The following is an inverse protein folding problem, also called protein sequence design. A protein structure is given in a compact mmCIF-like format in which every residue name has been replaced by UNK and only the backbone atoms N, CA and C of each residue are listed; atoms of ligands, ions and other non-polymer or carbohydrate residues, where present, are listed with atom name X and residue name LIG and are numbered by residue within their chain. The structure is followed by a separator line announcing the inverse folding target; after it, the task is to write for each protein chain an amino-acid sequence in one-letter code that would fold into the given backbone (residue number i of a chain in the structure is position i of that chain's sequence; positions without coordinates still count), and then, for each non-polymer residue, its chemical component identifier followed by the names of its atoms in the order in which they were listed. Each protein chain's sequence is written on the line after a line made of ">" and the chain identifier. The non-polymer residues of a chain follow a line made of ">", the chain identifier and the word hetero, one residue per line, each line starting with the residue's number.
data_IF_806577257531
#
_entry.id   IF_806577257531
#
_cell.length_a   1.000
_cell.length_b   1.000
_cell.length_c   1.000
_cell.angle_alpha   90.00
_cell.angle_beta   90.00
_cell.angle_gamma   90.00
#
_symmetry.space_group_name_H-M   'P 1'
#
loop_
_entity.id
_entity.type
_entity.pdbx_description
1 polymer ?
#
# COMPACT_ATOMS: atom_id res chain seq x y z
N UNK A 1 45.18 25.31 1.96
CA UNK A 1 44.66 25.53 1.27
C UNK A 1 43.25 25.27 1.18
N UNK A 2 41.79 25.36 1.71
CA UNK A 2 41.90 27.05 1.90
C UNK A 2 40.73 27.50 0.06
N UNK A 3 39.18 27.06 0.39
CA UNK A 3 38.17 27.74 -0.27
C UNK A 3 36.86 26.91 -0.40
N UNK A 4 36.42 27.83 0.13
CA UNK A 4 34.83 27.62 -0.08
C UNK A 4 33.94 28.48 -1.08
N UNK A 5 33.11 27.89 -1.93
CA UNK A 5 31.62 28.56 -2.68
C UNK A 5 31.09 28.06 -3.43
N UNK A 6 29.98 27.38 -3.65
CA UNK A 6 28.70 28.17 -3.27
C UNK A 6 27.35 27.41 -3.48
N UNK A 7 27.05 27.79 -2.28
CA UNK A 7 25.26 27.79 -1.86
C UNK A 7 24.29 28.15 -3.19
N UNK A 8 23.20 27.35 -4.02
CA UNK A 8 21.80 27.71 -4.48
C UNK A 8 20.85 27.08 -3.85
N UNK A 9 19.99 28.04 -2.95
CA UNK A 9 18.77 27.73 -2.65
C UNK A 9 17.96 28.79 -2.92
N UNK A 10 16.65 28.57 -3.40
CA UNK A 10 15.45 29.13 -3.49
C UNK A 10 14.52 28.79 -4.45
N UNK A 11 12.99 28.38 -4.65
CA UNK A 11 11.81 28.83 -3.62
C UNK A 11 10.91 28.42 -4.09
N UNK A 12 9.76 27.27 -3.83
CA UNK A 12 8.46 26.77 -4.03
C UNK A 12 8.63 26.38 -5.20
N UNK A 13 8.35 25.40 -5.62
CA UNK A 13 7.86 24.40 -6.41
C UNK A 13 6.59 24.04 -6.33
N UNK A 14 5.79 24.41 -6.43
CA UNK A 14 4.19 24.01 -6.27
C UNK A 14 3.77 24.16 -8.07
N UNK A 15 3.03 23.26 -8.31
CA UNK A 15 2.01 23.30 -9.52
C UNK A 15 1.02 24.28 -9.36
N UNK A 16 0.46 25.16 -10.36
CA UNK A 16 -0.92 25.39 -10.49
C UNK A 16 -1.88 24.35 -11.32
N UNK A 17 -3.04 24.54 -10.86
CA UNK A 17 -4.10 23.94 -11.15
C UNK A 17 -4.80 23.82 -12.64
N UNK A 18 -4.53 23.34 -13.51
CA UNK A 18 -5.53 23.23 -15.05
C UNK A 18 -7.00 23.19 -14.89
N UNK A 19 -7.49 24.19 -14.90
CA UNK A 19 -9.12 23.36 -15.65
C UNK A 19 -8.58 22.87 -16.66
N UNK A 20 -9.61 22.52 -16.60
CA UNK A 20 -10.14 21.37 -18.02
C UNK A 20 -11.84 20.75 -17.40
N UNK A 21 -12.62 21.83 -18.87
CA UNK A 21 -14.37 21.54 -18.35
C UNK A 21 -14.36 19.65 -19.61
N UNK A 22 -15.18 18.80 -19.46
CA UNK A 22 -15.55 18.09 -19.98
C UNK A 22 -16.76 17.06 -19.34
N UNK A 23 -17.80 17.93 -18.84
CA UNK A 23 -19.04 16.37 -18.65
C UNK A 23 -19.63 16.35 -19.73
N UNK A 24 -19.15 14.80 -20.04
CA UNK A 24 -20.11 14.32 -21.22
C UNK A 24 -21.32 13.33 -20.53
N UNK A 25 -22.48 13.76 -20.32
CA UNK A 25 -23.67 12.91 -20.04
C UNK A 25 -24.03 12.19 -21.12
N UNK A 26 -24.36 10.94 -20.48
CA UNK A 26 -24.62 9.95 -20.97
C UNK A 26 -25.49 8.53 -20.66
N UNK A 27 -27.05 8.75 -20.93
CA UNK A 27 -27.75 8.01 -20.23
C UNK A 27 -28.09 7.42 -19.26
N UNK A 28 -29.11 7.23 -18.43
CA UNK A 28 -30.25 6.25 -18.40
C UNK A 28 -30.30 6.15 -16.36
N UNK A 29 -31.93 6.28 -16.60
CA UNK A 29 -32.37 5.57 -15.39
C UNK A 29 -32.82 6.56 -13.89
N UNK A 30 -33.59 7.44 -14.05
CA UNK A 30 -34.13 7.90 -13.31
C UNK A 30 -35.36 7.35 -12.85
N UNK A 31 -35.57 6.24 -11.55
CA UNK A 31 -36.58 5.89 -11.32
C UNK A 31 -37.24 6.83 -10.61
N UNK A 32 -38.64 7.11 -10.97
CA UNK A 32 -39.13 8.11 -9.82
C UNK A 32 -40.20 7.50 -8.96
N UNK A 33 -40.00 7.33 -7.38
CA UNK A 33 -41.53 7.42 -7.02
C UNK A 33 -41.92 8.68 -6.28
N UNK A 34 -43.11 8.77 -6.69
CA UNK A 34 -44.17 10.24 -6.54
C UNK A 34 -44.87 9.76 -5.00
N UNK A 35 -45.02 11.35 -4.30
CA UNK A 35 -46.35 11.37 -3.92
C UNK A 35 -46.43 13.28 -3.75
N UNK A 36 -46.84 13.44 -4.55
CA UNK A 36 -47.59 15.53 -3.78
C UNK A 36 -48.50 15.78 -4.78
N UNK A 37 -49.40 15.38 -4.35
CA UNK A 37 -50.94 15.91 -4.76
C UNK A 37 -51.06 16.95 -4.58
N UNK A 38 -51.57 18.14 -5.98
CA UNK A 38 -51.90 19.28 -5.59
C UNK A 38 -53.67 19.30 -5.64
N UNK A 39 -53.68 20.29 -4.78
CA UNK A 39 -55.17 20.66 -4.66
C UNK A 39 -55.49 22.03 -5.20
N UNK A 40 -56.33 21.58 -6.68
CA UNK A 40 -57.06 22.49 -7.46
C UNK A 40 -58.26 23.41 -7.04
N UNK A 41 -58.60 24.18 -7.16
CA UNK A 41 -59.68 25.12 -6.92
C UNK A 41 -60.90 24.90 -8.77
N UNK A 42 -61.79 24.83 -8.17
CA UNK A 42 -63.47 25.47 -8.70
C UNK A 42 -64.54 24.42 -7.90
N UNK A 43 -65.25 25.93 -7.48
CA UNK A 43 -66.68 25.34 -8.15
C UNK A 43 -67.56 26.46 -8.25
N UNK A 44 -68.06 27.14 -9.68
CA UNK A 44 -69.25 28.23 -9.43
C UNK A 44 -70.51 28.14 -8.86
N UNK A 45 -71.25 28.91 -8.72
CA UNK A 45 -72.33 29.53 -9.20
C UNK A 45 -73.79 28.80 -8.23
N UNK A 46 -73.90 30.31 -7.93
CA UNK A 46 -75.85 30.03 -7.74
C UNK A 46 -77.08 29.63 -6.94
N UNK A 47 -77.23 30.97 -6.27
CA UNK A 47 -78.97 30.81 -6.08
C UNK A 47 -79.67 31.25 -4.29
N UNK A 48 -79.73 32.79 -4.71
CA UNK A 48 -80.63 33.26 -3.76
C UNK A 48 -81.91 33.01 -4.27
N UNK A 49 -82.98 32.45 -3.31
CA UNK A 49 -84.08 33.99 -2.72
C UNK A 49 -84.31 33.74 -1.48
N UNK A 50 -84.40 34.60 -0.40
CA UNK A 50 -86.07 34.48 0.15
C UNK A 50 -86.17 34.70 1.91
N UNK A 51 -86.11 35.48 2.63
CA UNK A 51 -87.14 35.90 3.63
C UNK A 51 -86.57 35.43 5.18
N UNK A 52 -87.38 36.37 5.76
CA UNK A 52 -88.16 36.12 6.90
C UNK A 52 -87.16 36.09 8.18
N UNK A 53 -86.63 37.06 8.86
CA UNK A 53 -87.02 37.08 10.61
C UNK A 53 -86.54 36.21 11.80
N UNK A 54 -86.53 36.86 12.21
CA UNK A 54 -86.33 36.73 14.15
C UNK A 54 -85.79 35.87 14.66
N UNK A 55 -84.25 36.55 15.75
CA UNK A 55 -84.05 36.46 16.57
C UNK A 55 -83.77 34.61 17.24
N UNK A 56 -83.02 34.22 17.68
CA UNK A 56 -83.19 33.59 18.51
C UNK A 56 -80.97 33.12 19.36
N UNK A 57 -80.78 33.29 20.77
CA UNK A 57 -80.18 33.57 21.84
C UNK A 57 -78.79 33.32 20.64
N UNK A 58 -77.39 33.57 21.28
CA UNK A 58 -75.81 33.49 20.67
C UNK A 58 -75.53 32.98 22.25
N UNK A 59 -75.82 31.53 22.40
CA UNK A 59 -75.17 30.91 23.12
C UNK A 59 -73.36 30.74 23.01
N UNK A 60 -72.48 31.52 23.10
CA UNK A 60 -71.56 31.46 22.62
C UNK A 60 -70.91 30.27 23.96
N UNK A 61 -70.51 28.83 23.52
CA UNK A 61 -69.61 27.86 24.14
C UNK A 61 -68.51 28.46 23.99
N UNK A 62 -68.32 28.34 24.99
CA UNK A 62 -66.62 29.15 25.71
C UNK A 62 -65.84 27.68 25.37
N UNK A 63 -65.37 28.35 24.60
CA UNK A 63 -63.75 27.45 23.81
C UNK A 63 -62.70 27.35 24.82
N UNK A 64 -62.85 26.67 26.01
CA UNK A 64 -61.42 25.90 26.84
C UNK A 64 -60.59 26.26 26.09
N UNK A 65 -59.78 27.03 25.84
CA UNK A 65 -58.60 27.26 25.80
C UNK A 65 -57.81 27.24 26.96
N UNK A 66 -57.13 25.90 27.05
CA UNK A 66 -56.40 26.01 28.43
C UNK A 66 -55.26 26.58 27.75
N UNK A 67 -54.92 27.81 28.36
CA UNK A 67 -53.63 28.25 27.98
C UNK A 67 -52.28 27.56 28.08
N UNK A 68 -51.97 26.75 26.53
CA UNK A 68 -50.36 26.17 27.11
C UNK A 68 -49.42 27.44 27.48
N UNK A 69 -49.09 27.17 29.11
CA UNK A 69 -48.22 28.01 29.56
C UNK A 69 -47.02 27.50 29.03
N UNK A 70 -46.32 28.67 27.60
CA UNK A 70 -45.48 28.90 27.43
C UNK A 70 -44.04 28.81 28.66
N UNK A 71 -43.58 28.01 29.01
CA UNK A 71 -42.65 27.93 29.91
C UNK A 71 -41.44 28.34 29.06
N UNK A 72 -40.69 29.54 29.33
CA UNK A 72 -39.64 30.22 28.90
C UNK A 72 -38.78 29.75 29.84
N UNK A 73 -37.22 29.14 28.54
CA UNK A 73 -36.18 28.74 29.48
C UNK A 73 -36.01 29.41 30.43
N UNK A 74 -35.06 29.02 31.56
CA UNK A 74 -34.91 30.01 32.76
C UNK A 74 -33.02 29.84 32.02
N UNK A 75 -32.35 30.62 33.01
CA UNK A 75 -31.01 30.70 32.27
C UNK A 75 -30.08 29.83 32.67
N UNK A 76 -30.12 29.00 34.11
CA UNK A 76 -29.61 27.93 34.58
C UNK A 76 -29.96 26.65 33.51
N UNK A 77 -30.92 26.86 32.81
CA UNK A 77 -31.14 25.87 32.14
C UNK A 77 -30.41 25.61 31.04
N UNK A 78 -30.59 26.80 30.13
CA UNK A 78 -29.57 26.83 28.85
C UNK A 78 -28.37 26.79 29.26
N UNK A 79 -27.71 27.04 30.61
CA UNK A 79 -26.02 27.48 31.05
C UNK A 79 -26.21 25.48 31.51
N UNK A 80 -26.76 24.98 31.75
CA UNK A 80 -26.42 23.33 31.73
C UNK A 80 -26.97 22.91 30.09
N UNK A 81 -27.63 22.60 29.58
CA UNK A 81 -28.03 22.44 28.58
C UNK A 81 -26.14 23.09 27.94
N UNK A 82 -25.49 24.38 27.78
CA UNK A 82 -24.23 24.30 27.34
C UNK A 82 -22.89 23.25 27.80
N UNK A 83 -23.43 23.74 29.08
CA UNK A 83 -22.16 22.64 29.67
C UNK A 83 -22.00 20.91 29.31
N UNK A 84 -22.81 20.16 29.30
CA UNK A 84 -23.16 19.70 29.21
C UNK A 84 -23.08 18.74 27.99
N UNK A 85 -22.69 19.86 26.90
CA UNK A 85 -22.94 20.08 25.13
C UNK A 85 -21.65 20.44 25.04
N UNK A 86 -20.91 20.90 26.28
CA UNK A 86 -19.60 20.97 25.73
C UNK A 86 -18.69 20.12 26.30
N UNK A 87 -19.21 19.35 27.12
CA UNK A 87 -18.65 17.78 27.26
C UNK A 87 -18.64 17.01 26.41
N UNK A 88 -19.98 16.73 25.98
CA UNK A 88 -20.26 15.93 25.11
C UNK A 88 -18.97 16.11 23.56
N UNK A 89 -19.45 17.12 23.12
CA UNK A 89 -18.47 17.89 22.25
C UNK A 89 -16.62 17.32 22.49
N UNK A 90 -16.47 17.89 23.88
CA UNK A 90 -15.02 17.52 24.25
C UNK A 90 -14.88 16.15 23.67
N UNK A 91 -15.79 15.01 24.56
CA UNK A 91 -15.43 13.63 24.28
C UNK A 91 -15.63 12.91 22.78
N UNK A 92 -16.36 13.80 22.12
CA UNK A 92 -16.54 13.41 20.53
C UNK A 92 -15.49 13.37 19.65
N UNK A 93 -14.70 14.65 19.93
CA UNK A 93 -13.75 15.04 19.56
C UNK A 93 -12.32 14.51 20.09
N UNK A 94 -12.32 14.22 21.15
CA UNK A 94 -11.45 13.10 21.61
C UNK A 94 -11.16 11.47 20.96
N UNK A 95 -12.53 11.27 21.33
CA UNK A 95 -12.86 9.67 20.48
C UNK A 95 -12.30 10.01 19.28
N UNK A 96 -12.18 10.86 18.38
CA UNK A 96 -12.04 10.90 16.89
C UNK A 96 -10.73 11.31 16.71
N UNK A 97 -10.32 11.76 17.35
CA UNK A 97 -8.44 11.81 17.15
C UNK A 97 -8.13 10.36 18.11
N UNK A 98 -8.45 9.91 18.49
CA UNK A 98 -7.82 8.51 19.26
C UNK A 98 -8.25 7.71 18.05
N UNK A 99 -9.14 7.27 17.13
CA UNK A 99 -9.44 6.69 15.96
C UNK A 99 -8.94 6.97 15.00
N UNK A 100 -8.12 8.50 14.71
CA UNK A 100 -7.59 8.92 13.63
C UNK A 100 -5.79 8.34 13.95
N UNK A 101 -5.62 8.08 14.92
CA UNK A 101 -4.19 7.48 15.34
C UNK A 101 -4.16 6.48 15.44
N UNK A 102 -5.54 5.58 15.83
CA UNK A 102 -5.01 4.49 15.74
C UNK A 102 -5.27 3.93 14.41
N UNK A 103 -5.54 4.52 13.45
CA UNK A 103 -5.81 3.96 12.35
C UNK A 103 -4.46 4.53 11.13
N UNK A 104 -3.72 5.41 11.86
CA UNK A 104 -3.00 5.83 11.03
C UNK A 104 -1.51 5.01 10.92
N UNK A 105 -1.82 4.06 12.66
CA UNK A 105 -1.00 3.29 13.06
C UNK A 105 -1.44 2.28 12.20
N UNK A 106 -2.44 1.73 12.57
CA UNK A 106 -2.58 0.17 11.16
C UNK A 106 -2.59 0.76 9.77
N UNK A 107 -2.35 1.74 9.28
CA UNK A 107 -1.83 1.99 8.17
C UNK A 107 -0.12 1.64 8.20
N UNK A 108 0.63 2.18 8.97
CA UNK A 108 1.63 2.06 8.52
C UNK A 108 2.37 0.24 9.09
N UNK A 109 1.52 -0.64 10.33
CA UNK A 109 1.89 -1.69 10.12
C UNK A 109 1.57 -2.61 9.17
N UNK A 110 0.18 -2.02 8.06
CA UNK A 110 -0.04 -2.78 6.73
C UNK A 110 0.76 -2.94 6.10
N UNK A 111 1.42 -1.65 6.26
CA UNK A 111 2.70 -1.07 4.97
C UNK A 111 3.53 -2.11 5.04
N UNK A 112 4.56 -1.96 6.09
CA UNK A 112 5.01 -2.83 6.94
C UNK A 112 4.72 -4.15 6.54
N UNK A 113 4.16 -4.73 6.75
CA UNK A 113 3.84 -6.29 6.49
C UNK A 113 4.01 -6.79 5.17
N UNK A 114 3.28 -5.45 4.29
CA UNK A 114 3.35 -5.81 2.63
C UNK A 114 4.64 -5.69 2.17
N UNK A 115 5.59 -4.77 2.42
CA UNK A 115 6.77 -4.61 2.17
C UNK A 115 7.69 -5.96 2.47
N UNK A 116 7.62 -6.63 3.67
CA UNK A 116 8.00 -7.91 3.97
C UNK A 116 7.12 -9.18 3.44
N UNK A 117 6.23 -9.17 3.47
CA UNK A 117 5.68 -9.98 2.00
C UNK A 117 6.10 -9.89 0.50
N UNK A 118 6.24 -8.51 0.24
CA UNK A 118 6.66 -8.39 -1.40
C UNK A 118 8.17 -9.13 -1.56
N UNK A 119 9.03 -8.57 -0.76
CA UNK A 119 10.33 -9.22 -0.28
C UNK A 119 10.53 -10.40 -0.63
N UNK A 120 9.66 -10.87 0.43
CA UNK A 120 9.64 -12.50 0.11
C UNK A 120 9.08 -13.19 -0.87
N UNK A 121 8.38 -12.86 -1.35
CA UNK A 121 7.33 -13.40 -2.45
C UNK A 121 8.68 -13.28 -3.82
N UNK A 122 8.89 -11.71 -3.80
CA UNK A 122 10.39 -11.57 -4.77
C UNK A 122 11.67 -12.68 -4.79
N UNK A 123 12.27 -12.75 -3.59
CA UNK A 123 13.29 -13.51 -3.41
C UNK A 123 13.00 -15.04 -3.40
N UNK A 124 11.73 -15.51 -3.26
CA UNK A 124 11.17 -16.59 -3.62
C UNK A 124 11.41 -17.18 -5.21
N UNK A 125 10.39 -15.89 -5.47
CA UNK A 125 10.42 -16.27 -7.58
C UNK A 125 11.84 -16.30 -7.97
N UNK A 126 13.00 -15.39 -7.27
CA UNK A 126 13.81 -15.52 -7.98
C UNK A 126 14.52 -16.74 -7.81
N UNK A 127 14.72 -17.53 -6.26
CA UNK A 127 15.14 -18.80 -6.19
C UNK A 127 14.37 -19.99 -7.17
N UNK A 128 13.04 -19.81 -7.06
CA UNK A 128 12.64 -20.97 -7.68
C UNK A 128 12.70 -20.85 -8.95
N UNK A 129 12.99 -19.68 -10.09
CA UNK A 129 13.26 -19.36 -11.10
C UNK A 129 14.79 -20.02 -11.04
N UNK A 130 15.35 -20.31 -10.25
CA UNK A 130 17.11 -20.18 -10.86
C UNK A 130 17.46 -21.57 -11.72
N UNK A 131 17.91 -20.89 -13.10
CA UNK A 131 18.14 -21.17 -13.95
C UNK A 131 20.25 -21.74 -14.20
N UNK A 132 20.03 -22.95 -14.42
CA UNK A 132 21.58 -23.63 -13.91
C UNK A 132 22.48 -23.00 -15.27
N UNK A 133 22.91 -21.51 -15.57
CA UNK A 133 23.42 -20.52 -16.11
C UNK A 133 24.47 -19.90 -15.65
N UNK A 134 25.67 -20.42 -15.74
CA UNK A 134 26.89 -19.66 -15.18
C UNK A 134 27.47 -18.91 -15.71
N UNK A 135 27.94 -17.53 -15.25
CA UNK A 135 28.03 -16.12 -16.32
C UNK A 135 29.79 -16.01 -16.40
N UNK A 136 29.80 -15.43 -17.15
CA UNK A 136 31.74 -14.90 -17.57
C UNK A 136 32.13 -13.97 -16.20
N UNK A 137 33.09 -13.66 -16.05
CA UNK A 137 33.81 -13.22 -15.42
C UNK A 137 33.82 -11.86 -15.65
N UNK A 138 33.88 -10.21 -15.35
CA UNK A 138 34.01 -9.47 -15.84
C UNK A 138 35.62 -9.09 -16.28
N UNK A 139 36.36 -9.88 -15.65
CA UNK A 139 37.96 -9.60 -16.16
C UNK A 139 37.75 -10.70 -17.70
N UNK A 140 37.04 -11.69 -17.77
CA UNK A 140 37.60 -12.51 -19.32
C UNK A 140 37.80 -13.46 -18.60
N UNK A 141 38.63 -13.63 -16.98
CA UNK A 141 39.14 -15.05 -16.59
C UNK A 141 38.00 -15.73 -16.24
N UNK A 142 37.90 -16.83 -17.01
CA UNK A 142 37.06 -18.09 -16.33
C UNK A 142 35.19 -18.07 -16.44
N UNK A 143 34.40 -18.26 -15.93
CA UNK A 143 33.24 -18.60 -15.22
C UNK A 143 32.84 -18.27 -13.99
N UNK A 144 32.21 -17.56 -13.30
CA UNK A 144 31.30 -17.33 -12.14
C UNK A 144 30.04 -18.54 -12.06
N UNK A 145 29.54 -18.66 -10.74
CA UNK A 145 28.69 -20.06 -10.66
C UNK A 145 27.16 -19.16 -10.86
N UNK A 146 26.32 -20.29 -11.36
CA UNK A 146 24.65 -19.91 -11.56
C UNK A 146 24.12 -19.75 -10.26
N UNK A 147 24.75 -19.51 -9.23
CA UNK A 147 24.44 -19.35 -7.83
C UNK A 147 25.24 -19.32 -7.02
N UNK A 148 26.11 -18.28 -6.50
CA UNK A 148 27.01 -18.07 -5.65
C UNK A 148 26.55 -17.11 -4.25
N UNK A 149 26.81 -17.35 -2.91
CA UNK A 149 26.89 -17.25 -1.61
C UNK A 149 28.44 -16.34 -0.91
N UNK A 150 29.30 -16.59 -1.83
CA UNK A 150 30.56 -16.39 -1.49
C UNK A 150 30.81 -14.91 -1.30
N UNK A 151 31.58 -15.01 0.37
CA UNK A 151 32.20 -13.22 0.62
C UNK A 151 33.06 -12.92 -0.31
N UNK A 152 33.77 -13.42 -1.37
CA UNK A 152 33.78 -12.94 -2.47
C UNK A 152 33.42 -12.08 -3.55
N UNK A 153 31.88 -12.16 -3.57
CA UNK A 153 30.71 -11.84 -4.59
C UNK A 153 31.00 -10.42 -3.77
N UNK A 154 30.69 -10.36 -2.67
CA UNK A 154 30.30 -8.88 -2.10
C UNK A 154 28.55 -9.08 -1.60
N UNK A 155 28.05 -9.78 -2.03
CA UNK A 155 26.59 -10.13 -1.98
C UNK A 155 26.60 -11.14 -1.12
N UNK A 156 25.34 -10.93 -0.95
CA UNK A 156 24.67 -12.27 0.27
C UNK A 156 24.14 -13.59 -0.42
N UNK A 157 23.62 -13.09 -1.97
CA UNK A 157 23.52 -14.09 -2.79
C UNK A 157 23.40 -13.38 -4.18
N UNK A 158 23.93 -13.86 -5.13
CA UNK A 158 24.16 -13.93 -6.48
C UNK A 158 23.04 -14.90 -7.20
N UNK A 159 22.70 -14.60 -8.27
CA UNK A 159 21.86 -15.70 -8.74
C UNK A 159 21.55 -15.50 -10.31
N UNK A 160 21.51 -16.33 -11.55
CA UNK A 160 21.22 -16.46 -12.60
C UNK A 160 19.95 -17.04 -12.49
N UNK A 161 18.59 -16.33 -12.74
CA UNK A 161 17.40 -16.85 -12.68
C UNK A 161 16.71 -16.35 -14.38
N UNK A 162 15.41 -16.85 -14.17
CA UNK A 162 14.39 -16.80 -15.20
C UNK A 162 13.33 -15.71 -15.02
N UNK A 163 11.95 -15.78 -15.61
CA UNK A 163 10.91 -15.03 -15.20
C UNK A 163 11.71 -13.98 -15.75
N UNK A 164 12.20 -13.07 -15.90
CA UNK A 164 12.18 -11.48 -16.81
C UNK A 164 10.99 -11.76 -17.83
N UNK A 165 10.36 -11.19 -17.09
CA UNK A 165 8.85 -10.95 -18.05
C UNK A 165 9.15 -10.13 -19.13
N UNK A 166 8.58 -10.16 -20.45
CA UNK A 166 9.50 -9.53 -21.47
C UNK A 166 7.75 -9.89 -22.07
N UNK A 167 6.70 -8.85 -21.79
CA UNK A 167 5.19 -8.69 -22.56
C UNK A 167 5.70 -7.76 -23.76
N UNK A 168 6.75 -7.08 -24.22
CA UNK A 168 7.04 -6.28 -25.06
C UNK A 168 7.52 -6.89 -26.15
N UNK A 169 8.05 -8.35 -26.10
CA UNK A 169 9.06 -9.06 -27.19
C UNK A 169 10.11 -8.10 -27.14
N UNK A 170 10.78 -7.68 -26.43
CA UNK A 170 12.02 -6.79 -26.95
C UNK A 170 13.15 -8.38 -27.09
N UNK A 171 13.89 -7.70 -27.80
CA UNK A 171 15.28 -8.40 -28.19
C UNK A 171 16.41 -8.70 -27.51
N UNK A 172 15.79 -9.11 -26.08
CA UNK A 172 16.98 -9.39 -24.96
C UNK A 172 17.04 -10.74 -24.09
N UNK A 173 18.06 -11.47 -23.86
CA UNK A 173 17.83 -13.11 -23.03
C UNK A 173 16.84 -12.92 -21.87
N UNK A 174 15.60 -13.94 -22.17
CA UNK A 174 14.96 -14.39 -20.98
C UNK A 174 15.68 -14.46 -19.41
N UNK A 175 16.52 -14.64 -19.36
CA UNK A 175 17.77 -14.24 -18.02
C UNK A 175 18.14 -13.45 -17.39
N UNK A 176 18.15 -12.94 -16.13
CA UNK A 176 18.73 -11.94 -15.81
C UNK A 176 19.34 -12.45 -14.57
N UNK A 177 20.94 -12.08 -14.17
CA UNK A 177 21.29 -11.80 -13.17
C UNK A 177 21.22 -10.77 -11.99
N UNK A 178 20.99 -11.09 -11.11
CA UNK A 178 20.60 -10.35 -9.65
C UNK A 178 20.88 -10.62 -8.78
N UNK A 179 21.39 -9.41 -7.76
CA UNK A 179 22.47 -10.27 -6.34
C UNK A 179 21.85 -9.45 -5.38
N UNK A 180 21.85 -9.45 -4.15
CA UNK A 180 21.55 -9.10 -2.63
C UNK A 180 22.13 -8.77 -1.90
N UNK A 181 22.42 -7.44 -1.10
CA UNK A 181 22.80 -6.99 0.02
C UNK A 181 22.10 -6.23 0.94
N UNK A 182 22.90 -6.06 1.90
CA UNK A 182 22.59 -5.48 3.10
C UNK A 182 23.32 -4.06 3.07
N UNK A 183 22.46 -2.72 2.71
CA UNK A 183 23.25 -1.59 3.13
C UNK A 183 22.69 -0.78 3.65
N UNK A 184 23.16 -0.14 5.18
CA UNK A 184 22.29 0.91 5.89
C UNK A 184 21.26 0.20 6.42
N UNK A 185 21.22 -1.20 7.26
CA UNK A 185 20.12 -1.98 7.48
C UNK A 185 19.07 -1.75 6.39
N UNK A 186 19.22 -1.49 4.99
CA UNK A 186 18.68 -2.26 4.21
C UNK A 186 18.86 -3.29 3.07
N UNK A 187 17.46 -4.17 2.63
CA UNK A 187 17.75 -5.13 1.68
C UNK A 187 17.64 -4.62 0.58
N UNK A 188 19.05 -4.51 -0.35
CA UNK A 188 18.71 -4.02 -1.63
C UNK A 188 19.12 -5.46 -2.69
N UNK A 189 18.48 -5.12 -3.45
CA UNK A 189 18.82 -5.89 -4.69
C UNK A 189 19.07 -5.42 -6.00
N UNK A 190 20.28 -5.72 -6.55
CA UNK A 190 21.06 -5.83 -7.70
C UNK A 190 20.92 -6.70 -8.83
N UNK A 191 20.69 -5.89 -10.01
CA UNK A 191 20.38 -6.59 -11.66
C UNK A 191 20.87 -6.30 -12.43
N UNK A 192 21.04 -6.72 -13.11
CA UNK A 192 22.15 -5.95 -14.70
C UNK A 192 21.05 -6.20 -16.12
N UNK A 193 21.48 -5.62 -16.62
CA UNK A 193 20.88 -5.54 -18.17
C UNK A 193 21.57 -6.65 -19.09
N UNK A 194 22.60 -7.31 -19.01
CA UNK A 194 23.46 -8.34 -19.45
C UNK A 194 23.47 -9.38 -18.32
N UNK A 195 23.66 -10.61 -19.06
CA UNK A 195 24.19 -11.80 -18.28
C UNK A 195 25.81 -11.80 -17.94
N UNK A 196 26.43 -11.73 -19.39
CA UNK A 196 27.80 -11.88 -19.07
C UNK A 196 28.70 -10.17 -19.31
N UNK A 197 28.34 -9.60 -18.02
CA UNK A 197 29.13 -8.23 -17.17
C UNK A 197 30.80 -8.49 -17.80
N UNK A 198 30.71 -7.19 -18.12
CA UNK A 198 32.39 -6.60 -18.37
C UNK A 198 32.32 -5.17 -16.89
N UNK A 199 33.66 -4.82 -16.74
CA UNK A 199 33.89 -3.81 -15.76
C UNK A 199 32.86 -2.13 -15.97
N UNK A 200 32.19 -1.98 -17.32
CA UNK A 200 31.29 -0.91 -17.59
C UNK A 200 29.93 -1.28 -17.10
N UNK A 201 29.99 -2.44 -16.98
CA UNK A 201 27.96 -2.71 -16.91
C UNK A 201 28.07 -2.28 -15.69
N UNK A 202 26.98 -1.22 -14.39
CA UNK A 202 27.18 -0.78 -13.88
C UNK A 202 25.27 -1.52 -13.48
N UNK A 203 25.24 -2.50 -11.97
CA UNK A 203 24.14 -2.56 -12.06
C UNK A 203 22.73 -1.66 -11.46
N UNK A 204 21.74 -1.52 -11.41
CA UNK A 204 20.54 -1.16 -10.90
C UNK A 204 20.12 -1.90 -9.66
N UNK A 205 20.07 -0.65 -8.84
CA UNK A 205 19.56 -1.40 -7.43
C UNK A 205 18.30 -1.12 -7.27
N UNK A 206 17.42 -1.77 -6.58
CA UNK A 206 16.24 -1.13 -5.90
C UNK A 206 16.65 -1.54 -4.21
N UNK A 207 15.52 -0.64 -3.56
CA UNK A 207 15.83 -1.18 -2.13
C UNK A 207 14.28 -1.91 -2.00
N UNK A 208 14.49 -3.20 -1.61
CA UNK A 208 13.90 -4.05 -0.65
C UNK A 208 12.54 -3.95 0.56
N UNK A 209 13.11 -3.62 1.44
CA UNK A 209 12.84 -3.51 2.82
C UNK A 209 14.08 -2.69 3.45
N UNK A 210 13.51 -2.00 4.40
CA UNK A 210 14.54 -1.54 5.39
C UNK A 210 14.42 -2.42 6.53
N UNK A 211 15.04 -2.03 7.93
CA UNK A 211 14.95 -2.72 9.28
C UNK A 211 15.77 -4.15 8.98
N UNK A 212 16.32 -4.32 8.59
CA UNK A 212 17.07 -5.31 8.04
C UNK A 212 18.38 -5.69 8.69
N UNK A 213 18.12 -6.51 9.90
CA UNK A 213 19.58 -6.91 10.58
C UNK A 213 20.58 -8.03 10.00
N UNK A 214 20.01 -9.15 9.49
CA UNK A 214 20.47 -10.27 8.40
C UNK A 214 19.77 -10.96 7.69
N UNK A 215 20.41 -11.40 6.60
CA UNK A 215 19.72 -12.12 5.92
C UNK A 215 20.80 -13.60 5.82
N UNK A 216 20.36 -14.63 5.74
CA UNK A 216 21.07 -15.79 5.80
C UNK A 216 20.47 -16.59 4.69
N UNK A 217 20.99 -17.01 4.14
CA UNK A 217 20.72 -18.58 2.59
C UNK A 217 21.27 -19.67 3.09
N UNK A 218 20.35 -20.90 3.37
CA UNK A 218 21.04 -22.07 3.47
C UNK A 218 20.46 -22.69 2.33
N UNK A 219 21.32 -23.88 1.94
CA UNK A 219 21.61 -24.77 0.44
C UNK A 219 21.11 -26.29 0.94
N UNK A 220 20.00 -26.67 0.70
CA UNK A 220 19.90 -28.14 0.34
C UNK A 220 21.03 -28.99 -0.34
N UNK A 221 21.91 -29.78 -0.64
CA UNK A 221 22.85 -30.55 -1.09
C UNK A 221 22.28 -31.28 -1.87
N UNK A 222 22.89 -32.38 -2.89
CA UNK A 222 22.30 -33.61 -3.03
C UNK A 222 22.53 -34.55 -2.62
N UNK A 223 22.98 -34.42 -1.60
CA UNK A 223 23.61 -35.79 -0.34
C UNK A 223 22.60 -35.66 0.69
N UNK A 224 21.83 -34.28 1.10
CA UNK A 224 20.71 -34.09 1.57
C UNK A 224 21.91 -33.37 2.83
N UNK A 225 23.01 -32.75 3.12
CA UNK A 225 23.37 -32.01 4.22
C UNK A 225 22.96 -30.51 3.81
N UNK A 226 22.88 -29.26 4.80
CA UNK A 226 23.17 -28.30 4.33
C UNK A 226 24.07 -27.94 4.99
N UNK A 227 24.22 -26.70 3.46
CA UNK A 227 25.44 -25.55 3.50
C UNK A 227 25.02 -24.57 3.33
N UNK A 228 25.82 -23.39 3.91
CA UNK A 228 25.53 -22.22 3.79
C UNK A 228 26.25 -21.46 2.75
N UNK A 229 27.36 -21.99 2.00
CA UNK A 229 27.96 -21.60 1.19
C UNK A 229 27.31 -22.53 -0.32
N UNK A 230 27.02 -21.84 -1.45
CA UNK A 230 27.12 -22.35 -2.37
C UNK A 230 27.88 -21.39 -3.84
N UNK A 231 28.52 -22.47 -4.86
CA UNK A 231 28.52 -23.65 -4.83
C UNK A 231 29.62 -24.43 -3.58
N UNK A 232 29.30 -25.30 -3.17
CA UNK A 232 30.04 -26.46 -2.04
C UNK A 232 31.14 -26.18 -2.67
N UNK A 233 32.57 -26.10 -1.64
CA UNK A 233 33.98 -25.97 -2.38
C UNK A 233 34.42 -27.36 -2.82
N UNK A 234 33.77 -28.43 -2.82
CA UNK A 234 34.13 -29.47 -2.95
C UNK A 234 33.75 -30.24 -4.55
N UNK A 235 33.66 -29.19 -5.21
CA UNK A 235 32.92 -28.84 -6.90
C UNK A 235 33.82 -28.36 -7.43
N UNK A 236 35.05 -28.26 -7.56
CA UNK A 236 35.54 -27.42 -8.70
C UNK A 236 35.13 -27.12 -10.49
N UNK A 237 35.50 -26.45 -10.93
CA UNK A 237 34.95 -26.26 -12.33
C UNK A 237 33.14 -25.96 -13.06
N UNK A 238 33.17 -26.08 -14.37
CA UNK A 238 31.90 -26.06 -15.19
C UNK A 238 30.65 -26.50 -15.02
N UNK A 239 31.14 -27.83 -13.96
CA UNK A 239 29.98 -28.76 -13.20
C UNK A 239 29.19 -28.34 -11.97
N UNK A 240 30.10 -27.62 -11.30
CA UNK A 240 29.82 -27.10 -10.11
C UNK A 240 29.50 -26.05 -10.35
N UNK A 241 29.59 -25.01 -11.37
CA UNK A 241 29.02 -23.59 -11.87
C UNK A 241 27.68 -23.82 -12.00
N UNK A 242 27.26 -24.70 -12.69
CA UNK A 242 26.04 -25.41 -13.25
C UNK A 242 25.60 -25.62 -12.33
N UNK A 243 25.85 -26.32 -11.11
CA UNK A 243 25.12 -27.02 -9.64
C UNK A 243 24.18 -25.96 -9.20
N UNK A 244 22.62 -26.86 -9.20
CA UNK A 244 21.81 -26.36 -8.13
C UNK A 244 21.14 -26.81 -7.12
N UNK A 245 20.83 -26.25 -6.02
CA UNK A 245 20.61 -26.71 -4.53
C UNK A 245 19.27 -27.80 -5.03
N UNK A 246 18.96 -28.43 -4.21
CA UNK A 246 17.68 -29.34 -3.88
C UNK A 246 16.32 -28.03 -3.36
N UNK A 247 17.07 -27.28 -2.15
CA UNK A 247 16.13 -26.53 -1.74
C UNK A 247 16.64 -25.50 -1.47
N UNK A 248 15.99 -25.17 -1.14
CA UNK A 248 16.68 -23.35 -0.48
C UNK A 248 15.98 -22.92 0.89
N UNK A 249 16.82 -22.34 2.15
CA UNK A 249 16.16 -21.61 3.25
C UNK A 249 16.59 -20.00 3.35
N UNK A 250 15.86 -19.47 3.13
CA UNK A 250 15.68 -17.99 3.17
C UNK A 250 15.78 -17.62 5.29
N UNK A 251 16.31 -17.40 5.90
CA UNK A 251 16.41 -16.30 7.05
C UNK A 251 16.48 -15.11 7.19
N UNK A 252 15.63 -14.61 7.07
CA UNK A 252 15.61 -12.47 7.61
C UNK A 252 15.58 -12.21 8.62
N UNK A 253 16.34 -11.85 9.48
CA UNK A 253 16.65 -11.38 10.57
C UNK A 253 15.77 -10.02 10.68
N UNK A 254 15.08 -8.92 10.66
CA UNK A 254 13.77 -7.70 11.17
C UNK A 254 13.72 -7.27 12.39
N UNK A 255 14.39 -5.86 12.60
CA UNK A 255 14.24 -4.97 13.89
C UNK A 255 12.94 -4.95 14.14
N UNK A 256 12.11 -5.29 14.93
CA UNK A 256 11.17 -5.54 15.73
C UNK A 256 9.81 -6.56 15.21
N UNK A 257 10.02 -7.38 14.08
CA UNK A 257 9.38 -8.17 14.11
C UNK A 257 9.83 -10.08 14.13
N UNK A 258 11.29 -9.84 14.24
CA UNK A 258 12.53 -10.64 14.77
C UNK A 258 12.85 -11.53 13.50
N UNK A 259 12.76 -12.95 13.61
CA UNK A 259 13.05 -13.83 12.39
C UNK A 259 12.13 -14.35 11.82
N UNK A 260 12.22 -14.30 10.38
CA UNK A 260 11.18 -15.17 9.42
C UNK A 260 11.70 -15.99 8.75
N UNK A 261 11.45 -17.41 8.77
CA UNK A 261 12.15 -18.25 7.67
C UNK A 261 11.18 -18.98 6.48
N UNK A 262 11.55 -19.41 5.17
CA UNK A 262 10.84 -19.78 4.52
C UNK A 262 11.65 -20.98 3.75
N UNK A 263 11.16 -22.23 3.27
CA UNK A 263 12.05 -22.96 2.57
C UNK A 263 11.37 -23.14 1.37
N UNK A 264 12.10 -23.14 0.41
CA UNK A 264 11.56 -23.52 -0.97
C UNK A 264 12.13 -25.00 -1.38
N UNK A 265 11.41 -25.58 -2.16
CA UNK A 265 11.72 -26.71 -3.09
C UNK A 265 12.29 -25.84 -5.07
N UNK A 266 14.08 -26.37 -5.03
CA UNK A 266 14.44 -25.55 -6.59
C UNK A 266 14.49 -26.76 -7.66
N UNK A 267 15.04 -27.47 -7.05
CA UNK A 267 15.31 -28.93 -8.02
C UNK A 267 14.75 -30.45 -7.22
N UNK A 268 13.75 -30.74 -7.89
CA UNK A 268 12.96 -32.08 -7.16
C UNK A 268 14.61 -33.25 -7.71
#
# INVERSE_FOLDING_TARGET
>A
MGMARDHFRNRRGKPFPRRGRGFDCGFGGCHSNGNRLYWGTRRTGREQPGLDEKHAGRRRRAVNRRAQQLRAFTLIEVLVSLAIFAILAALAYGALGQTLDAAELLNSRMDRLQAIQRTMRLLSEDLLQLSPRPIRNELGEGYGPALDTGFQSGFALELTHGGWSNPIVLPRGTLQRSAYRIEDDELIRYHWMVLDRTLANVPLSVVLLDGVESILFRFLQANGEWTEQWPPGNRPGVLGARQRPRAAEIILTLTGEGQIRRLLEIAP
#
